data_IF_671971493420
#
_entry.id   IF_671971493420
#
_cell.length_a   1.000
_cell.length_b   1.000
_cell.length_c   1.000
_cell.angle_alpha   90.00
_cell.angle_beta   90.00
_cell.angle_gamma   90.00
#
_symmetry.space_group_name_H-M   'P 1'
#
loop_
_entity.id
_entity.type
_entity.pdbx_description
1 polymer ?
#
# COMPACT_ATOMS: atom_id res chain seq x y z
N UNK A 1 12.83 -17.70 10.83
CA UNK A 1 11.82 -18.51 9.70
C UNK A 1 10.52 -17.85 10.03
N UNK A 2 10.24 -17.16 9.26
CA UNK A 2 8.48 -16.90 9.16
C UNK A 2 7.95 -17.80 8.63
N UNK A 3 7.14 -18.16 8.98
CA UNK A 3 6.02 -19.18 8.86
C UNK A 3 5.97 -18.78 7.32
N UNK A 4 5.58 -19.53 6.38
CA UNK A 4 4.83 -19.60 4.85
C UNK A 4 3.69 -19.91 5.73
N UNK A 5 3.02 -18.72 5.53
CA UNK A 5 1.08 -18.61 5.71
C UNK A 5 0.81 -19.20 4.09
N UNK A 6 0.72 -20.27 4.00
CA UNK A 6 0.03 -20.75 2.52
C UNK A 6 -1.20 -19.76 2.71
N UNK A 7 -0.78 -18.80 1.23
CA UNK A 7 -1.94 -18.08 0.60
C UNK A 7 -3.67 -18.83 0.59
N UNK A 8 -4.62 -18.60 1.36
CA UNK A 8 -5.85 -19.52 1.27
C UNK A 8 -5.92 -19.53 -0.48
N UNK A 9 -6.20 -20.91 -0.93
CA UNK A 9 -6.79 -20.65 -2.17
C UNK A 9 -8.00 -20.02 -2.46
N UNK A 10 -7.85 -18.71 -2.81
CA UNK A 10 -9.34 -18.09 -2.90
C UNK A 10 -10.63 -18.99 -3.75
N UNK A 11 -11.30 -19.21 -3.36
CA UNK A 11 -12.66 -20.18 -3.99
C UNK A 11 -13.12 -18.49 -4.46
N UNK A 12 -14.26 -19.06 -5.62
CA UNK A 12 -14.33 -18.32 -6.48
C UNK A 12 -15.72 -17.31 -6.36
N UNK A 13 -16.22 -17.20 -5.36
CA UNK A 13 -17.24 -16.91 -4.24
C UNK A 13 -15.98 -15.90 -3.97
N UNK A 14 -15.01 -15.63 -3.03
CA UNK A 14 -14.40 -15.05 -2.75
C UNK A 14 -13.55 -13.98 -3.53
N UNK A 15 -13.30 -14.58 -4.70
CA UNK A 15 -12.57 -13.42 -5.83
C UNK A 15 -14.21 -12.87 -6.05
N UNK A 16 -15.21 -13.27 -6.62
CA UNK A 16 -16.51 -12.05 -7.00
C UNK A 16 -16.21 -11.00 -5.68
N UNK A 17 -16.61 -11.44 -4.36
CA UNK A 17 -16.79 -10.68 -3.02
C UNK A 17 -15.71 -9.66 -3.41
N UNK A 18 -14.46 -10.01 -3.57
CA UNK A 18 -13.10 -8.82 -3.44
C UNK A 18 -13.71 -8.03 -4.85
N UNK A 19 -13.90 -8.32 -6.24
CA UNK A 19 -14.33 -7.96 -7.17
C UNK A 19 -15.45 -6.71 -6.87
N UNK A 20 -16.46 -6.87 -6.99
CA UNK A 20 -17.71 -6.44 -6.29
C UNK A 20 -17.26 -5.15 -5.18
N UNK A 21 -16.35 -5.46 -4.53
CA UNK A 21 -15.77 -4.34 -3.52
C UNK A 21 -14.94 -3.40 -4.05
N UNK A 22 -14.26 -3.90 -4.99
CA UNK A 22 -12.93 -2.93 -5.55
C UNK A 22 -13.27 -2.46 -7.05
N UNK A 23 -15.23 -2.51 -7.14
CA UNK A 23 -16.14 -1.56 -7.90
C UNK A 23 -16.42 -0.42 -7.22
N UNK A 24 -17.13 -0.76 -5.33
CA UNK A 24 -18.19 0.14 -4.85
C UNK A 24 -17.58 -0.93 -3.30
N UNK A 25 -16.36 -0.07 -2.44
CA UNK A 25 -15.68 -0.49 -1.22
C UNK A 25 -16.76 -0.17 -0.14
N UNK A 26 -18.19 0.43 -0.66
CA UNK A 26 -19.09 0.93 -0.20
C UNK A 26 -20.59 0.07 -0.26
N UNK A 27 -20.06 -1.42 -1.65
CA UNK A 27 -21.39 -2.12 -1.49
C UNK A 27 -22.16 -3.13 0.05
N UNK A 28 -23.33 -3.00 -0.46
CA UNK A 28 -24.20 -3.56 0.86
C UNK A 28 -23.48 -4.73 1.22
N UNK A 29 -23.52 -5.92 2.14
CA UNK A 29 -23.19 -6.75 2.41
C UNK A 29 -24.63 -7.80 2.14
N UNK A 30 -25.79 -7.47 1.80
CA UNK A 30 -26.66 -7.95 1.71
C UNK A 30 -27.16 -8.03 0.29
N UNK A 31 -26.73 -6.23 -0.83
CA UNK A 31 -26.40 -7.03 -2.44
C UNK A 31 -25.22 -7.87 -2.68
N UNK A 32 -24.48 -7.97 -1.99
CA UNK A 32 -23.44 -8.70 -2.53
C UNK A 32 -23.90 -9.92 -2.24
N UNK A 33 -24.46 -10.58 -1.01
CA UNK A 33 -25.29 -11.96 -1.14
C UNK A 33 -25.98 -12.08 -1.83
N UNK A 34 -27.14 -11.79 -2.52
CA UNK A 34 -27.50 -11.76 -3.25
C UNK A 34 -27.24 -12.19 -4.72
N UNK A 35 -25.63 -11.32 -5.28
CA UNK A 35 -24.74 -11.44 -6.50
C UNK A 35 -24.31 -12.33 -5.95
N UNK A 36 -23.86 -13.70 -5.07
CA UNK A 36 -23.27 -14.68 -5.16
C UNK A 36 -24.03 -15.48 -4.30
N UNK A 37 -25.24 -15.54 -4.00
CA UNK A 37 -26.00 -16.45 -3.48
C UNK A 37 -25.98 -16.98 -2.50
N UNK A 38 -25.37 -16.11 -1.32
CA UNK A 38 -25.18 -16.27 0.18
C UNK A 38 -25.94 -15.57 1.00
N UNK A 39 -26.21 -15.56 2.37
CA UNK A 39 -26.50 -14.72 3.34
C UNK A 39 -25.32 -13.58 3.79
N UNK A 40 -26.01 -12.13 3.91
CA UNK A 40 -25.41 -11.75 4.51
C UNK A 40 -24.07 -11.55 5.47
N UNK A 41 -24.97 -12.30 6.50
CA UNK A 41 -23.95 -12.83 7.29
C UNK A 41 -22.83 -14.03 6.65
N UNK A 42 -22.92 -14.54 5.96
CA UNK A 42 -21.91 -15.22 5.18
C UNK A 42 -21.23 -14.64 4.49
N UNK A 43 -21.33 -13.54 4.04
CA UNK A 43 -20.33 -12.51 3.12
C UNK A 43 -19.72 -11.76 4.27
N UNK A 44 -20.23 -11.28 5.47
CA UNK A 44 -19.33 -10.79 6.18
C UNK A 44 -18.73 -11.88 6.87
N UNK A 45 -19.12 -12.59 7.86
CA UNK A 45 -17.68 -13.64 7.49
C UNK A 45 -16.35 -14.22 6.33
N UNK A 46 -17.00 -13.79 5.21
CA UNK A 46 -15.82 -14.65 4.48
C UNK A 46 -14.46 -13.02 4.46
N UNK A 47 -15.90 -11.84 4.31
CA UNK A 47 -14.94 -10.61 4.52
C UNK A 47 -14.01 -10.37 5.38
N UNK A 48 -14.77 -11.01 6.85
CA UNK A 48 -13.69 -10.87 7.48
C UNK A 48 -12.37 -11.77 7.77
N UNK A 49 -12.96 -12.90 7.12
CA UNK A 49 -11.80 -13.55 7.26
C UNK A 49 -10.39 -12.98 5.52
N UNK A 50 -11.03 -12.48 4.74
CA UNK A 50 -10.56 -11.94 3.62
C UNK A 50 -9.37 -10.75 4.45
N UNK A 51 -10.20 -9.84 5.19
CA UNK A 51 -9.08 -8.91 5.99
C UNK A 51 -8.11 -9.59 7.03
N UNK A 52 -8.63 -10.26 7.87
CA UNK A 52 -7.63 -10.90 8.93
C UNK A 52 -6.30 -11.71 8.04
N UNK A 53 -6.44 -12.51 7.17
CA UNK A 53 -5.77 -12.93 6.06
C UNK A 53 -4.73 -11.93 5.19
N UNK A 54 -5.01 -10.17 5.47
CA UNK A 54 -4.29 -9.41 4.51
C UNK A 54 -4.36 -9.82 3.26
N UNK A 55 -5.27 -10.20 2.64
CA UNK A 55 -5.68 -10.42 1.15
C UNK A 55 -6.19 -8.83 1.19
N UNK A 56 -7.29 -8.42 1.87
CA UNK A 56 -8.00 -7.32 1.07
C UNK A 56 -7.90 -6.06 2.48
N UNK A 57 -7.78 -4.94 2.04
CA UNK A 57 -8.61 -3.82 2.55
C UNK A 57 -9.61 -3.02 2.33
N UNK A 58 -10.26 -2.61 3.16
CA UNK A 58 -11.36 -1.63 2.80
C UNK A 58 -10.81 -0.21 3.54
N UNK A 59 -10.64 0.76 2.63
CA UNK A 59 -9.70 1.86 2.70
C UNK A 59 -10.63 3.29 2.02
N UNK A 60 -10.47 4.48 2.56
CA UNK A 60 -11.31 5.69 1.97
C UNK A 60 -9.32 5.93 1.20
N UNK A 61 -9.54 5.88 -0.11
CA UNK A 61 -8.66 7.03 -0.70
C UNK A 61 -8.57 8.22 -1.00
N UNK A 62 -7.83 8.32 -0.59
CA UNK A 62 -8.25 10.38 -0.65
C UNK A 62 -6.64 11.10 -1.50
N UNK A 63 -6.87 12.62 -1.94
CA UNK A 63 -6.22 13.03 -2.54
C UNK A 63 -5.09 13.50 -1.87
N UNK A 64 -4.20 13.42 -1.39
CA UNK A 64 -3.16 14.71 -0.47
C UNK A 64 -3.27 16.00 -0.95
N UNK A 65 -3.10 16.58 -1.62
CA UNK A 65 -3.66 17.44 -2.16
C UNK A 65 -4.59 18.46 -2.16
N UNK A 66 -5.70 17.86 -2.14
CA UNK A 66 -6.61 18.09 -1.41
C UNK A 66 -7.26 18.60 0.65
N UNK A 67 -6.06 17.44 0.64
CA UNK A 67 -6.15 17.71 1.89
C UNK A 67 -4.98 18.52 2.68
N UNK A 68 -4.76 19.31 1.55
CA UNK A 68 -3.98 20.61 2.19
C UNK A 68 -2.13 20.05 2.68
N UNK A 69 -1.65 19.01 1.63
CA UNK A 69 -0.45 18.65 1.51
C UNK A 69 -0.30 19.34 0.45
N UNK A 70 0.90 19.26 -0.05
CA UNK A 70 2.27 20.03 -0.85
C UNK A 70 2.94 19.61 -2.04
N UNK A 71 2.96 18.71 -1.47
CA UNK A 71 4.33 17.47 -1.63
C UNK A 71 4.13 15.98 -1.66
N UNK A 72 3.79 15.32 -3.24
CA UNK A 72 3.93 13.73 -2.78
C UNK A 72 5.43 13.47 -4.05
N UNK A 73 5.58 12.33 -3.32
CA UNK A 73 6.85 12.15 -4.16
C UNK A 73 7.64 10.36 -3.95
N UNK A 74 7.95 9.90 -5.03
CA UNK A 74 8.65 8.81 -5.08
C UNK A 74 10.02 9.30 -4.40
N UNK A 75 10.85 8.29 -3.27
CA UNK A 75 11.86 8.26 -2.95
C UNK A 75 12.74 6.72 -3.52
N UNK A 76 13.05 6.90 -4.34
CA UNK A 76 14.70 5.65 -4.92
C UNK A 76 15.71 6.03 -4.08
N UNK A 77 15.79 4.63 -3.28
CA UNK A 77 16.74 4.61 -1.99
C UNK A 77 17.89 3.14 -3.04
N UNK A 78 19.32 3.43 -2.61
CA UNK A 78 20.18 2.58 -3.23
C UNK A 78 20.74 2.51 -2.21
N UNK A 79 21.19 0.79 -1.36
CA UNK A 79 21.32 0.30 -0.32
C UNK A 79 22.99 -0.36 -0.48
N UNK A 80 23.78 -0.74 0.38
CA UNK A 80 24.54 -1.89 1.22
C UNK A 80 24.31 -2.42 1.86
N UNK A 81 24.66 -3.91 1.98
CA UNK A 81 24.00 -4.82 2.54
C UNK A 81 22.94 -5.39 2.44
N UNK A 82 21.97 -5.90 3.87
CA UNK A 82 20.86 -6.79 3.84
C UNK A 82 19.56 -5.57 3.66
N UNK A 83 19.37 -5.79 1.93
CA UNK A 83 17.84 -4.16 1.88
C UNK A 83 16.67 -4.54 2.44
N UNK A 84 16.44 -5.99 3.25
CA UNK A 84 15.36 -6.13 3.74
C UNK A 84 15.28 -5.57 5.32
N UNK A 85 16.34 -5.25 6.27
CA UNK A 85 16.72 -4.70 7.66
C UNK A 85 16.93 -3.00 6.83
N UNK A 86 17.19 -2.36 6.06
CA UNK A 86 16.73 -0.92 5.37
C UNK A 86 15.78 -0.78 5.64
N UNK A 87 14.63 -1.25 4.45
CA UNK A 87 13.87 -1.71 4.43
C UNK A 87 12.76 -1.46 5.68
N UNK A 88 12.86 -2.22 6.51
CA UNK A 88 12.16 -2.24 7.92
C UNK A 88 12.10 -1.04 8.60
N UNK A 89 13.28 -0.72 8.29
CA UNK A 89 13.58 1.12 9.32
C UNK A 89 13.06 2.27 8.33
N UNK A 90 13.42 1.83 7.25
CA UNK A 90 12.45 2.92 6.08
C UNK A 90 11.13 3.02 6.97
N UNK A 91 10.52 1.54 6.59
CA UNK A 91 9.20 1.57 6.90
C UNK A 91 8.57 1.50 8.42
N UNK A 92 9.87 1.76 9.40
CA UNK A 92 8.92 2.58 10.44
C UNK A 92 9.24 3.84 10.62
N UNK A 93 8.84 4.52 9.03
CA UNK A 93 9.08 6.24 9.82
C UNK A 93 7.26 6.14 9.50
N UNK A 94 6.62 7.03 10.30
CA UNK A 94 5.28 7.01 10.00
C UNK A 94 5.21 8.43 9.06
N UNK A 95 5.69 8.98 8.46
CA UNK A 95 5.52 10.11 6.93
C UNK A 95 5.73 9.02 5.80
N UNK A 96 5.78 8.27 5.90
CA UNK A 96 6.47 6.95 4.39
C UNK A 96 5.32 5.96 4.92
N UNK A 97 3.77 6.15 3.52
CA UNK A 97 3.07 5.45 3.52
C UNK A 97 3.19 4.09 2.46
N UNK A 98 4.18 3.99 1.88
CA UNK A 98 4.32 3.05 0.84
C UNK A 98 6.04 2.77 0.68
N UNK A 99 6.33 1.52 0.90
CA UNK A 99 7.85 0.83 1.06
C UNK A 99 7.89 -0.15 -0.06
N UNK A 100 8.24 -0.42 -0.63
CA UNK A 100 8.77 -2.06 -1.69
C UNK A 100 10.20 -2.24 -2.00
N UNK A 101 10.72 -3.10 -1.56
CA UNK A 101 11.93 -3.47 -2.08
C UNK A 101 11.91 -3.96 -4.07
N UNK A 102 12.71 -3.36 -4.25
CA UNK A 102 12.82 -3.59 -5.85
C UNK A 102 14.27 -4.06 -6.61
N UNK A 103 13.96 -4.42 -7.69
CA UNK A 103 15.35 -5.31 -8.13
C UNK A 103 15.46 -4.58 -9.38
N UNK A 104 16.40 -3.56 -9.61
CA UNK A 104 16.65 -2.48 -10.80
C UNK A 104 17.62 -1.71 -9.96
N UNK A 105 17.54 -0.15 -10.54
CA UNK A 105 18.30 0.98 -10.77
C UNK A 105 17.94 1.52 -9.32
N UNK A 106 17.38 1.40 -8.15
CA UNK A 106 16.92 1.44 -6.95
C UNK A 106 17.17 -0.01 -6.41
N UNK A 107 17.29 -0.52 -4.82
CA UNK A 107 16.79 -1.06 -4.07
C UNK A 107 15.71 -1.56 -3.41
N UNK A 108 15.16 -0.05 -2.81
CA UNK A 108 13.93 0.30 -2.20
C UNK A 108 13.18 1.69 -2.99
N UNK A 109 11.72 1.50 -3.09
CA UNK A 109 11.10 2.69 -3.43
C UNK A 109 10.02 3.12 -2.49
N UNK A 110 10.31 4.49 -1.78
CA UNK A 110 9.28 4.92 -0.84
C UNK A 110 8.60 5.70 -1.49
N UNK A 111 7.14 5.63 -1.20
CA UNK A 111 5.87 7.27 -1.34
C UNK A 111 6.29 7.94 -0.14
N UNK A 112 5.99 8.94 -0.24
CA UNK A 112 5.95 10.08 1.25
C UNK A 112 5.43 11.21 0.32
N UNK A 113 4.22 11.71 1.68
CA UNK A 113 3.16 12.81 1.64
C UNK A 113 3.94 13.67 2.49
N UNK A 114 4.04 15.07 2.01
CA UNK A 114 4.64 16.07 2.98
C UNK A 114 4.06 17.24 3.05
N UNK A 115 3.98 17.61 3.85
CA UNK A 115 3.38 19.37 4.51
C UNK A 115 3.78 20.29 3.11
N UNK A 116 5.28 20.48 3.07
CA UNK A 116 6.14 21.10 2.19
C UNK A 116 7.24 20.42 1.99
N UNK A 117 8.35 21.48 0.86
CA UNK A 117 9.45 21.15 0.93
C UNK A 117 10.40 21.18 2.25
N UNK A 118 10.32 21.94 2.82
CA UNK A 118 11.51 21.91 3.93
C UNK A 118 11.04 20.08 4.78
N UNK A 119 9.80 20.44 4.99
CA UNK A 119 9.08 18.63 5.51
C UNK A 119 10.26 17.50 4.52
N UNK A 120 9.91 18.10 3.49
CA UNK A 120 10.24 16.97 2.29
C UNK A 120 11.84 16.74 2.63
N UNK A 121 12.47 17.86 2.94
CA UNK A 121 13.75 17.80 3.18
C UNK A 121 14.36 17.31 4.26
N UNK A 122 13.32 17.89 5.47
CA UNK A 122 13.88 17.27 6.74
C UNK A 122 13.89 15.46 6.73
N UNK A 123 12.75 15.07 6.13
CA UNK A 123 12.62 13.55 6.05
C UNK A 123 13.36 12.89 5.53
N UNK A 124 14.21 13.58 4.09
CA UNK A 124 14.95 13.11 3.59
C UNK A 124 16.57 12.81 4.43
N UNK A 125 16.80 13.91 4.88
CA UNK A 125 18.55 13.90 5.31
C UNK A 125 18.14 13.70 7.07
N UNK A 126 16.71 13.17 7.88
CA UNK A 126 16.89 13.36 9.20
C UNK A 126 16.62 12.35 9.28
N UNK A 127 15.79 11.57 8.47
CA UNK A 127 15.37 10.27 9.01
C UNK A 127 15.73 9.25 7.82
N UNK A 128 15.75 9.28 6.47
CA UNK A 128 16.14 8.60 5.46
C UNK A 128 17.50 7.88 5.10
N UNK A 129 18.57 9.32 5.08
CA UNK A 129 20.02 9.28 4.80
C UNK A 129 21.08 8.78 6.02
N UNK A 130 20.33 9.19 7.27
CA UNK A 130 20.97 8.67 8.32
C UNK A 130 21.02 7.05 8.92
N UNK A 131 20.06 6.41 7.88
CA UNK A 131 19.97 4.98 8.13
C UNK A 131 21.39 4.38 7.47
N UNK A 132 21.35 3.27 8.72
CA UNK A 132 22.61 2.45 7.88
C UNK A 132 22.48 1.52 6.56
N UNK A 133 23.33 1.60 5.67
CA UNK A 133 23.04 1.02 4.69
C UNK A 133 22.56 2.10 3.39
N UNK A 134 22.26 2.83 3.88
CA UNK A 134 21.57 4.41 2.70
C UNK A 134 23.35 4.71 1.97
N UNK A 135 22.95 4.20 1.21
CA UNK A 135 24.26 4.99 -0.43
C UNK A 135 23.85 6.41 -0.81
N UNK A 136 22.87 6.16 -1.37
CA UNK A 136 22.18 7.44 -1.81
C UNK A 136 20.68 7.56 -1.92
N UNK A 137 20.02 9.02 -2.13
CA UNK A 137 18.47 8.83 -2.57
C UNK A 137 18.28 9.83 -3.73
N UNK A 138 17.12 8.99 -4.96
CA UNK A 138 16.90 9.93 -5.56
C UNK A 138 15.33 10.71 -5.18
N UNK A 139 14.58 11.30 -5.62
CA UNK A 139 13.43 12.15 -5.41
C UNK A 139 12.64 12.23 -6.60
N UNK A 140 11.59 11.92 -6.65
CA UNK A 140 10.78 11.92 -7.82
C UNK A 140 9.54 12.84 -7.47
N UNK A 141 9.61 14.03 -7.46
CA UNK A 141 8.13 14.45 -7.12
C UNK A 141 7.62 14.70 -8.12
N UNK A 142 5.65 14.32 -7.72
CA UNK A 142 4.66 14.30 -8.33
C UNK A 142 4.57 15.24 -9.05
N UNK A 143 5.01 15.63 -10.51
CA UNK A 143 3.92 16.60 -11.00
C UNK A 143 2.39 16.94 -11.56
N UNK A 144 2.07 15.28 -11.63
CA UNK A 144 0.68 15.52 -11.61
C UNK A 144 0.09 13.91 -11.77
N UNK A 145 -0.56 13.35 -10.96
CA UNK A 145 -1.52 12.41 -11.02
C UNK A 145 -1.92 11.94 -12.00
N UNK A 146 -1.85 11.23 -12.81
CA UNK A 146 -3.00 11.07 -14.04
C UNK A 146 -4.12 10.13 -13.90
N UNK A 147 -3.64 8.84 -13.52
CA UNK A 147 -4.72 7.79 -12.82
C UNK A 147 -4.20 6.97 -11.49
N UNK A 148 -5.14 7.23 -10.91
CA UNK A 148 -4.90 5.98 -9.92
C UNK A 148 -5.82 5.10 -9.56
N UNK A 149 -5.40 3.52 -9.64
CA UNK A 149 -7.07 2.98 -9.82
C UNK A 149 -6.59 1.74 -8.92
N UNK A 150 -7.52 0.99 -8.27
CA UNK A 150 -7.35 -0.07 -7.77
C UNK A 150 -7.88 -1.69 -7.83
N UNK A 151 -8.38 -1.37 -9.05
CA UNK A 151 -9.89 -2.48 -9.24
C UNK A 151 -8.85 -3.37 -10.50
N UNK A 152 -7.68 -3.88 -10.03
CA UNK A 152 -7.05 -5.02 -11.10
C UNK A 152 -7.78 -6.37 -11.06
N UNK A 153 -8.93 -6.65 -10.34
CA UNK A 153 -9.47 -7.52 -10.24
C UNK A 153 -8.96 -8.56 -9.56
N UNK A 154 -9.47 -10.30 -9.31
CA UNK A 154 -8.67 -11.49 -8.94
C UNK A 154 -8.48 -12.44 -10.43
N UNK A 155 -7.67 -13.42 -10.26
CA UNK A 155 -7.00 -14.40 -11.02
C UNK A 155 -7.34 -15.84 -10.50
#
# INVERSE_FOLDING_TARGET
MPSSKKNPTLDDVSKTIIELLQEDGRRSYSDIGRAVGLSEAAVRQRVQRLTDAGIMQIVAVTDPMQLGFRRQAMIGIRVSGDTRVVAEEIAAIQAIDYVVITVGAFDILAEVVCEDDEDLLALINDSIRPIDGVLSTETFIYAKLQKQLYNWGTR
#
